data_IF_110804699848
#
_entry.id   IF_110804699848
#
_cell.length_a   1.000
_cell.length_b   1.000
_cell.length_c   1.000
_cell.angle_alpha   90.00
_cell.angle_beta   90.00
_cell.angle_gamma   90.00
#
_symmetry.space_group_name_H-M   'P 1'
#
loop_
_entity.id
_entity.type
_entity.pdbx_description
1 polymer ?
#
# COMPACT_ATOMS: atom_id res chain seq x y z
N UNK A 1 -13.55 -16.54 15.64
CA UNK A 1 -12.68 -15.97 16.46
C UNK A 1 -12.94 -16.89 17.76
N UNK A 2 -11.72 -17.71 18.14
CA UNK A 2 -11.56 -18.50 19.08
C UNK A 2 -10.59 -17.85 20.25
N UNK A 3 -11.49 -17.16 21.43
CA UNK A 3 -10.15 -16.48 22.41
C UNK A 3 -9.50 -17.90 22.94
N UNK A 4 -8.19 -17.67 23.33
CA UNK A 4 -7.27 -19.09 23.91
C UNK A 4 -8.08 -19.25 25.41
N UNK A 5 -8.63 -20.49 25.92
CA UNK A 5 -8.87 -20.65 26.73
C UNK A 5 -7.77 -20.42 27.81
N UNK A 6 -7.90 -19.76 29.02
CA UNK A 6 -6.50 -19.53 30.11
C UNK A 6 -7.09 -21.02 31.10
N UNK A 7 -6.41 -21.76 30.89
CA UNK A 7 -6.91 -23.05 32.12
C UNK A 7 -6.05 -22.60 33.39
N UNK A 8 -6.14 -22.48 34.38
CA UNK A 8 -5.52 -22.35 35.82
C UNK A 8 -5.75 -23.49 36.38
N UNK A 9 -4.40 -24.38 36.47
CA UNK A 9 -4.63 -25.56 37.11
C UNK A 9 -3.92 -25.07 38.53
N UNK A 10 -5.25 -25.12 39.43
CA UNK A 10 -4.87 -25.13 40.98
C UNK A 10 -3.76 -26.55 40.96
N UNK A 11 -2.91 -27.16 41.92
CA UNK A 11 -2.70 -27.81 42.25
C UNK A 11 -3.36 -28.06 43.93
N UNK A 12 -4.30 -29.30 43.69
CA UNK A 12 -4.81 -28.84 45.15
C UNK A 12 -3.93 -29.88 46.37
N UNK A 13 -3.38 -28.97 47.22
CA UNK A 13 -3.09 -29.33 48.15
C UNK A 13 -1.40 -28.24 49.01
N UNK A 14 -0.51 -29.10 47.79
CA UNK A 14 1.15 -27.95 48.35
C UNK A 14 0.69 -26.87 48.47
N UNK A 15 0.18 -25.97 47.93
CA UNK A 15 0.19 -24.28 47.87
C UNK A 15 -0.25 -23.72 48.70
N UNK A 16 -1.65 -24.68 49.26
CA UNK A 16 -2.39 -24.30 50.70
C UNK A 16 -1.66 -24.35 51.75
N UNK A 17 -0.61 -25.06 51.89
CA UNK A 17 -0.38 -25.74 53.16
C UNK A 17 1.26 -24.77 53.09
N UNK A 18 1.55 -24.51 52.10
CA UNK A 18 3.05 -23.59 51.65
C UNK A 18 2.66 -22.18 52.27
N UNK A 19 1.13 -21.85 52.11
CA UNK A 19 0.44 -20.39 52.39
C UNK A 19 -0.11 -20.42 54.16
N UNK A 20 -0.59 -21.38 54.20
CA UNK A 20 -0.81 -21.95 55.20
C UNK A 20 0.23 -21.11 56.42
N UNK A 21 1.77 -22.46 56.40
CA UNK A 21 2.58 -21.91 56.49
C UNK A 21 3.63 -20.74 57.03
N UNK A 22 3.53 -19.89 55.59
CA UNK A 22 3.94 -18.43 55.70
C UNK A 22 3.13 -17.43 56.33
N UNK A 23 1.34 -17.63 56.28
CA UNK A 23 0.79 -17.14 57.10
C UNK A 23 0.75 -17.22 58.47
N UNK A 24 1.41 -18.29 59.04
CA UNK A 24 2.00 -18.49 60.53
C UNK A 24 3.17 -17.68 61.20
N UNK A 25 3.81 -18.25 59.73
CA UNK A 25 5.35 -17.25 60.38
C UNK A 25 5.29 -15.29 60.40
N UNK A 26 3.80 -14.97 59.76
CA UNK A 26 3.95 -13.45 59.75
C UNK A 26 4.78 -13.00 58.25
N UNK A 27 4.72 -13.99 56.85
CA UNK A 27 5.35 -13.56 56.27
C UNK A 27 4.79 -12.75 55.38
N UNK A 28 5.36 -11.29 55.17
CA UNK A 28 5.00 -10.30 53.88
C UNK A 28 4.45 -10.95 52.60
N UNK A 29 3.65 -10.18 51.91
CA UNK A 29 3.63 -10.97 50.63
C UNK A 29 4.25 -11.34 49.32
N UNK A 30 5.72 -10.16 49.64
CA UNK A 30 6.55 -10.68 49.08
C UNK A 30 7.25 -12.36 49.27
N UNK A 31 7.64 -12.49 50.37
CA UNK A 31 8.43 -13.44 50.84
C UNK A 31 7.81 -14.61 51.02
N UNK A 32 6.65 -15.12 50.54
CA UNK A 32 5.77 -16.54 50.24
C UNK A 32 6.60 -17.30 49.37
N UNK A 33 7.58 -16.94 48.10
CA UNK A 33 8.25 -17.59 47.32
C UNK A 33 9.29 -18.32 48.27
N UNK A 34 9.74 -18.06 49.15
CA UNK A 34 10.55 -18.84 49.88
C UNK A 34 10.03 -20.60 50.91
N UNK A 35 8.89 -20.32 50.90
CA UNK A 35 8.17 -21.03 51.27
C UNK A 35 7.60 -22.38 50.30
N UNK A 36 7.51 -22.03 49.04
CA UNK A 36 7.40 -22.95 48.05
C UNK A 36 8.90 -23.63 47.96
N UNK A 37 8.63 -25.48 48.33
CA UNK A 37 9.58 -26.65 48.14
C UNK A 37 9.98 -26.33 46.42
N UNK A 38 11.12 -26.07 46.21
CA UNK A 38 11.79 -26.25 45.35
C UNK A 38 11.85 -27.64 44.10
N UNK A 39 12.16 -28.74 45.30
CA UNK A 39 12.40 -30.11 45.37
C UNK A 39 10.71 -30.78 44.79
N UNK A 40 9.31 -29.99 45.36
CA UNK A 40 7.84 -29.97 44.79
C UNK A 40 7.79 -29.72 43.57
N UNK A 41 7.88 -28.05 42.94
CA UNK A 41 8.39 -27.46 41.96
C UNK A 41 8.81 -28.63 40.89
N UNK A 42 9.98 -28.83 40.84
CA UNK A 42 10.91 -29.66 40.10
C UNK A 42 10.09 -31.11 39.68
N UNK A 43 9.59 -32.19 40.58
CA UNK A 43 8.84 -33.14 40.93
C UNK A 43 7.26 -32.89 40.07
N UNK A 44 6.58 -31.42 40.03
CA UNK A 44 5.65 -31.29 39.54
C UNK A 44 5.96 -30.58 37.36
N UNK A 45 7.36 -29.82 37.62
CA UNK A 45 7.79 -29.03 36.48
C UNK A 45 7.85 -30.17 34.77
N UNK A 46 8.55 -31.48 35.61
CA UNK A 46 8.31 -32.70 35.22
C UNK A 46 7.25 -33.53 33.97
N UNK A 47 6.10 -33.82 34.88
CA UNK A 47 5.24 -34.09 34.80
C UNK A 47 4.23 -33.40 33.91
N UNK A 48 3.97 -32.33 33.96
CA UNK A 48 3.52 -31.02 33.05
C UNK A 48 4.28 -30.54 32.18
N UNK A 49 5.19 -30.64 31.78
CA UNK A 49 6.14 -31.00 30.63
C UNK A 49 5.78 -31.88 29.44
N UNK A 50 5.69 -32.90 30.28
CA UNK A 50 5.37 -33.75 29.50
C UNK A 50 4.06 -34.16 29.26
N UNK A 51 2.94 -33.73 30.01
CA UNK A 51 1.50 -33.33 29.31
C UNK A 51 1.02 -32.13 28.38
N UNK A 52 1.71 -31.42 28.95
CA UNK A 52 1.38 -30.08 27.94
C UNK A 52 2.09 -30.32 26.71
N UNK A 53 3.40 -30.98 26.50
CA UNK A 53 3.81 -31.55 25.13
C UNK A 53 3.00 -31.82 24.09
N UNK A 54 2.39 -32.53 24.08
CA UNK A 54 1.09 -32.99 23.11
C UNK A 54 -0.02 -31.81 23.02
N UNK A 55 0.22 -30.76 23.02
CA UNK A 55 -0.40 -29.42 23.57
C UNK A 55 0.40 -28.13 23.23
N UNK A 56 1.53 -28.30 23.40
CA UNK A 56 2.15 -27.30 22.87
C UNK A 56 2.54 -27.52 21.06
N UNK A 57 1.61 -27.34 20.66
CA UNK A 57 1.90 -27.47 19.10
C UNK A 57 2.97 -26.34 18.71
N UNK A 58 4.27 -26.95 19.34
CA UNK A 58 5.92 -26.30 18.19
C UNK A 58 5.27 -26.25 17.13
N UNK A 59 4.88 -25.11 16.47
CA UNK A 59 4.74 -24.87 15.44
C UNK A 59 6.29 -24.19 15.36
N UNK A 60 7.48 -24.96 15.17
CA UNK A 60 8.41 -24.56 14.51
C UNK A 60 8.30 -24.35 13.00
N UNK A 61 7.66 -23.08 12.37
CA UNK A 61 7.82 -21.89 11.36
C UNK A 61 8.92 -21.23 12.17
N UNK A 62 9.41 -21.55 10.58
CA UNK A 62 10.46 -20.80 10.30
C UNK A 62 10.51 -19.36 10.29
N UNK A 63 11.39 -18.40 10.80
CA UNK A 63 11.23 -16.92 10.40
C UNK A 63 10.46 -16.36 9.38
N UNK A 64 10.76 -16.77 8.91
CA UNK A 64 10.04 -16.83 6.90
C UNK A 64 8.16 -17.07 7.09
N UNK A 65 7.59 -18.53 8.00
CA UNK A 65 7.04 -18.65 7.30
C UNK A 65 5.56 -18.38 8.74
N UNK A 66 6.13 -17.42 9.41
CA UNK A 66 5.13 -16.73 10.47
C UNK A 66 5.08 -15.24 9.86
N UNK A 67 5.79 -14.98 9.16
CA UNK A 67 5.78 -13.50 8.04
C UNK A 67 4.39 -13.64 7.27
N UNK A 68 4.86 -15.21 6.36
CA UNK A 68 3.94 -15.37 5.44
C UNK A 68 2.49 -15.62 5.58
N UNK A 69 1.83 -15.96 6.70
CA UNK A 69 0.38 -16.59 6.81
C UNK A 69 -0.09 -14.96 6.88
N UNK A 70 0.70 -14.09 7.85
CA UNK A 70 -0.42 -12.63 8.57
C UNK A 70 0.39 -11.39 7.54
N UNK A 71 1.36 -12.13 6.38
CA UNK A 71 1.17 -10.95 5.31
C UNK A 71 0.51 -11.28 3.97
N UNK A 72 0.33 -12.70 3.46
CA UNK A 72 -0.25 -13.09 2.55
C UNK A 72 -1.95 -12.60 2.75
N UNK A 73 -2.67 -12.10 3.53
CA UNK A 73 -4.21 -11.23 4.15
C UNK A 73 -3.31 -9.78 3.32
N UNK A 74 -2.56 -9.48 3.86
CA UNK A 74 -2.15 -8.37 3.32
C UNK A 74 -1.93 -7.63 1.65
N UNK A 75 -0.87 -8.81 1.32
CA UNK A 75 -0.56 -9.02 0.22
C UNK A 75 -1.59 -8.90 -0.93
N UNK A 76 -2.87 -9.96 -0.27
CA UNK A 76 -3.86 -10.17 -1.15
C UNK A 76 -4.29 -8.79 -1.34
N UNK A 77 -4.64 -7.96 0.00
CA UNK A 77 -5.15 -6.66 -0.38
C UNK A 77 -4.39 -5.84 -1.03
N UNK A 78 -3.44 -5.64 -0.87
CA UNK A 78 -2.34 -4.87 -1.93
C UNK A 78 -2.70 -5.02 -3.17
N UNK A 79 -2.82 -6.49 -3.64
CA UNK A 79 -2.67 -6.98 -5.14
C UNK A 79 -3.92 -6.20 -5.33
N UNK A 80 -5.08 -6.40 -4.83
CA UNK A 80 -6.74 -5.96 -5.32
C UNK A 80 -6.19 -4.48 -5.26
N UNK A 81 -5.56 -3.86 -4.69
CA UNK A 81 -5.62 -2.05 -4.71
C UNK A 81 -5.01 -1.92 -5.80
N UNK A 82 -3.78 -2.83 -6.06
CA UNK A 82 -3.06 -2.27 -6.95
C UNK A 82 -3.27 -2.40 -8.46
N UNK A 83 -4.56 -3.44 -8.49
CA UNK A 83 -5.20 -3.93 -9.99
C UNK A 83 -6.23 -2.76 -9.98
N UNK A 84 -6.73 -2.39 -8.95
CA UNK A 84 -7.71 -1.15 -9.59
C UNK A 84 -6.79 0.38 -10.03
N UNK A 85 -6.12 0.13 -8.84
CA UNK A 85 -4.85 1.23 -9.25
C UNK A 85 -4.27 1.56 -11.14
N UNK A 86 -4.41 0.56 -11.28
CA UNK A 86 -3.85 -0.38 -12.82
C UNK A 86 -4.61 0.07 -13.57
N UNK A 87 -5.92 0.11 -13.21
CA UNK A 87 -7.34 0.37 -14.01
C UNK A 87 -7.67 1.48 -14.06
N UNK A 88 -7.45 2.16 -12.97
CA UNK A 88 -7.58 3.85 -12.83
C UNK A 88 -6.52 4.73 -14.03
N UNK A 89 -4.98 3.86 -14.19
CA UNK A 89 -4.01 4.43 -14.94
C UNK A 89 -4.60 4.00 -16.50
N UNK A 90 -5.15 2.81 -16.59
CA UNK A 90 -5.77 2.70 -17.51
C UNK A 90 -7.02 3.68 -18.33
N UNK A 91 -7.93 4.27 -17.53
CA UNK A 91 -8.68 4.89 -17.48
C UNK A 91 -8.24 6.29 -18.09
N UNK A 92 -7.86 6.48 -16.55
CA UNK A 92 -6.87 7.63 -17.02
C UNK A 92 -6.46 7.93 -18.68
N UNK A 93 -5.58 6.96 -19.26
CA UNK A 93 -5.02 7.40 -20.56
C UNK A 93 -5.99 7.07 -21.59
N UNK A 94 -6.80 6.74 -21.43
CA UNK A 94 -7.86 6.64 -22.76
C UNK A 94 -9.25 8.04 -22.61
N UNK A 95 -8.76 8.73 -21.54
CA UNK A 95 -9.22 10.19 -21.05
C UNK A 95 -8.45 11.05 -21.99
N UNK A 96 -7.27 11.10 -21.78
CA UNK A 96 -5.93 11.50 -22.07
C UNK A 96 -6.08 11.68 -23.50
N UNK A 97 -6.42 10.72 -24.58
CA UNK A 97 -5.59 9.84 -25.67
C UNK A 97 -7.72 11.12 -26.18
N UNK A 98 -8.78 10.97 -25.71
CA UNK A 98 -9.90 11.46 -25.76
C UNK A 98 -10.25 12.75 -25.75
N UNK A 99 -10.04 13.65 -24.60
CA UNK A 99 -9.52 14.85 -24.62
C UNK A 99 -8.18 15.67 -26.19
N UNK A 100 -7.21 14.76 -26.12
CA UNK A 100 -6.30 14.92 -27.03
C UNK A 100 -7.02 15.43 -28.50
N UNK A 101 -7.67 13.99 -28.97
CA UNK A 101 -8.04 13.67 -30.37
C UNK A 101 -9.61 14.74 -30.67
N UNK A 102 -10.31 15.16 -29.32
CA UNK A 102 -11.02 16.16 -29.72
C UNK A 102 -10.48 17.76 -29.61
N UNK A 103 -9.61 17.88 -28.91
CA UNK A 103 -8.82 19.13 -29.13
C UNK A 103 -8.37 19.68 -30.66
N UNK A 104 -7.24 18.11 -31.38
CA UNK A 104 -6.80 18.14 -32.43
C UNK A 104 -8.03 18.27 -33.82
N UNK A 105 -9.24 17.73 -33.47
CA UNK A 105 -10.53 18.13 -34.13
C UNK A 105 -10.65 19.35 -34.37
N UNK A 106 -11.22 20.21 -33.56
CA UNK A 106 -11.63 21.74 -33.29
C UNK A 106 -10.19 22.36 -34.24
N UNK A 107 -8.90 21.65 -33.76
CA UNK A 107 -8.16 22.82 -34.48
C UNK A 107 -7.55 22.38 -35.87
N UNK A 108 -7.94 21.93 -36.13
CA UNK A 108 -7.61 21.14 -37.64
C UNK A 108 -7.51 22.34 -38.89
N UNK A 109 -8.11 23.04 -38.94
CA UNK A 109 -8.43 24.49 -39.69
C UNK A 109 -6.85 25.39 -39.05
N UNK A 110 -6.01 25.84 -37.81
CA UNK A 110 -4.99 26.36 -37.55
C UNK A 110 -3.95 25.34 -37.96
N UNK A 111 -4.42 23.61 -38.14
CA UNK A 111 -3.16 23.73 -38.06
C UNK A 111 -2.47 23.40 -39.45
N UNK A 112 -3.78 23.40 -40.42
CA UNK A 112 -4.37 23.36 -42.30
C UNK A 112 -2.67 24.94 -42.65
N UNK A 113 -3.19 25.90 -41.77
CA UNK A 113 -2.67 27.00 -41.85
C UNK A 113 -1.12 27.31 -41.80
N UNK A 114 -0.72 26.86 -40.36
CA UNK A 114 0.63 26.37 -40.18
C UNK A 114 1.21 25.45 -40.91
N UNK A 115 0.23 24.59 -41.35
CA UNK A 115 1.46 23.93 -42.72
C UNK A 115 1.41 24.78 -44.01
N UNK A 116 0.86 25.50 -44.08
CA UNK A 116 0.71 26.21 -45.55
C UNK A 116 1.50 27.21 -44.92
N UNK A 117 2.64 28.10 -44.36
CA UNK A 117 3.16 28.98 -43.41
C UNK A 117 4.82 27.89 -43.27
N UNK A 118 4.73 26.97 -43.72
CA UNK A 118 5.71 25.72 -43.70
C UNK A 118 5.97 25.16 -42.33
N UNK A 119 5.37 24.92 -41.60
CA UNK A 119 5.33 24.38 -40.30
C UNK A 119 5.42 22.37 -40.55
N UNK A 120 6.36 21.95 -40.65
CA UNK A 120 6.78 20.45 -40.46
C UNK A 120 6.19 19.67 -39.64
N UNK A 121 5.70 18.52 -40.12
CA UNK A 121 4.87 17.22 -39.68
C UNK A 121 5.63 17.20 -37.90
N UNK A 122 6.78 17.30 -37.81
CA UNK A 122 7.32 16.87 -36.77
C UNK A 122 7.23 17.92 -35.37
N UNK A 123 6.77 19.46 -35.77
CA UNK A 123 6.96 20.38 -34.88
C UNK A 123 5.10 20.19 -34.58
N UNK A 124 4.11 19.60 -35.29
CA UNK A 124 2.70 19.65 -34.93
C UNK A 124 2.73 18.24 -33.73
N UNK A 125 3.48 17.27 -34.10
CA UNK A 125 3.78 16.09 -33.09
C UNK A 125 4.68 16.53 -31.70
N UNK A 126 5.23 17.23 -31.80
CA UNK A 126 6.55 18.01 -30.16
C UNK A 126 5.15 18.79 -30.37
N UNK A 127 4.44 19.58 -30.41
CA UNK A 127 3.34 20.30 -29.58
C UNK A 127 2.16 19.86 -29.16
N UNK A 128 1.86 18.26 -30.00
CA UNK A 128 0.68 17.77 -29.13
C UNK A 128 1.31 16.61 -28.16
N UNK A 129 2.57 16.45 -28.03
CA UNK A 129 3.30 15.74 -26.86
C UNK A 129 3.09 16.45 -25.52
N UNK A 130 3.99 17.66 -25.96
CA UNK A 130 4.15 18.84 -24.89
C UNK A 130 2.86 19.09 -24.29
N UNK A 131 1.42 19.20 -25.20
CA UNK A 131 0.40 19.34 -24.34
C UNK A 131 0.07 18.74 -23.41
N UNK A 132 -0.22 16.93 -24.17
CA UNK A 132 -0.15 15.62 -23.10
C UNK A 132 0.53 15.62 -22.00
N UNK A 133 1.91 15.93 -21.94
CA UNK A 133 2.76 15.82 -21.00
C UNK A 133 2.36 17.18 -20.07
N UNK A 134 2.15 18.23 -20.55
CA UNK A 134 1.88 19.09 -19.69
C UNK A 134 0.53 18.56 -18.80
N UNK A 135 -0.88 18.00 -19.36
CA UNK A 135 -2.09 17.31 -18.59
C UNK A 135 -1.47 16.26 -17.62
N UNK A 136 -0.45 14.94 -18.26
CA UNK A 136 -0.28 14.08 -17.63
C UNK A 136 0.58 14.45 -15.99
N UNK A 137 1.68 15.47 -16.21
CA UNK A 137 2.02 16.22 -15.20
C UNK A 137 1.19 16.61 -14.17
N UNK A 138 0.91 17.73 -14.36
CA UNK A 138 -0.41 18.49 -13.91
C UNK A 138 -1.48 17.11 -12.84
N UNK A 139 -1.97 16.54 -13.75
CA UNK A 139 -2.82 15.14 -13.11
C UNK A 139 -1.98 14.38 -11.98
N UNK A 140 -0.47 14.06 -12.38
CA UNK A 140 0.38 13.57 -11.14
C UNK A 140 0.62 14.68 -9.89
N UNK A 141 0.49 15.68 -10.19
CA UNK A 141 0.60 16.95 -8.71
C UNK A 141 0.04 17.10 -8.44
N UNK A 142 -1.47 17.03 -9.01
CA UNK A 142 -2.74 17.19 -8.08
C UNK A 142 -3.04 15.72 -7.56
N UNK A 143 -2.61 14.71 -8.48
CA UNK A 143 -2.81 13.47 -7.41
C UNK A 143 -2.21 12.82 -6.75
N UNK A 144 -0.75 13.82 -6.80
CA UNK A 144 0.28 13.54 -5.66
C UNK A 144 -0.20 14.12 -4.20
N UNK A 145 -0.57 15.36 -4.57
CA UNK A 145 -1.03 15.98 -3.74
C UNK A 145 -2.28 16.16 -2.99
N UNK A 146 -3.17 15.42 -3.50
CA UNK A 146 -4.21 14.69 -2.96
C UNK A 146 -3.90 13.29 -2.02
N UNK A 147 -3.21 12.36 -2.70
CA UNK A 147 -2.92 11.62 -2.13
C UNK A 147 -1.98 11.22 -0.69
N UNK A 148 -1.09 12.27 -0.76
CA UNK A 148 0.23 12.80 0.08
C UNK A 148 -0.87 13.28 1.37
N UNK A 149 -2.13 14.05 1.15
CA UNK A 149 -2.61 14.89 2.12
C UNK A 149 -3.87 14.03 2.51
N UNK A 150 -4.30 12.95 2.05
CA UNK A 150 -5.13 11.78 2.47
C UNK A 150 -4.59 10.84 3.01
N UNK A 151 -3.29 10.65 2.95
CA UNK A 151 -2.31 9.34 3.47
C UNK A 151 -1.85 10.26 4.98
N UNK A 152 -1.26 11.55 4.82
CA UNK A 152 -0.85 12.18 6.28
C UNK A 152 -2.12 12.12 7.20
N UNK A 153 -3.73 12.48 6.50
CA UNK A 153 -4.86 12.53 7.61
C UNK A 153 -5.24 10.93 8.16
N UNK A 154 -5.19 9.96 7.06
CA UNK A 154 -5.08 8.81 7.58
C UNK A 154 -3.95 8.26 8.31
N UNK A 155 -2.91 8.82 8.38
CA UNK A 155 -1.82 8.54 9.70
C UNK A 155 -2.06 9.24 10.76
N UNK A 156 -2.54 10.58 10.90
CA UNK A 156 -3.00 11.07 11.82
C UNK A 156 -4.13 10.69 12.80
N UNK A 157 -5.08 9.97 12.17
CA UNK A 157 -6.19 9.28 12.92
C UNK A 157 -5.39 7.83 13.18
N UNK A 158 -4.68 7.40 12.30
CA UNK A 158 -4.14 5.91 13.53
C UNK A 158 -2.57 6.11 13.95
N UNK A 159 -2.16 7.61 14.85
CA UNK A 159 -1.42 8.07 15.82
C UNK A 159 -1.56 7.13 16.74
N UNK A 160 -2.56 7.16 16.84
CA UNK A 160 -2.94 6.39 18.27
C UNK A 160 -2.62 4.92 18.42
N UNK A 161 -2.93 4.23 17.85
CA UNK A 161 -2.60 2.79 17.31
C UNK A 161 -1.00 2.45 17.18
N UNK A 162 0.05 2.97 17.17
CA UNK A 162 1.39 3.11 17.42
C UNK A 162 1.98 3.45 16.00
N UNK A 163 1.58 3.69 15.22
CA UNK A 163 1.97 4.55 13.75
C UNK A 163 2.03 5.11 13.71
N UNK A 164 3.75 6.04 14.20
CA UNK A 164 4.03 7.00 14.64
C UNK A 164 4.85 7.99 13.91
N UNK A 165 5.44 7.47 12.58
CA UNK A 165 6.16 8.12 11.58
C UNK A 165 5.61 8.45 10.22
N UNK A 166 5.90 10.26 10.14
CA UNK A 166 5.20 10.31 8.57
C UNK A 166 6.65 10.74 8.05
N UNK A 167 6.57 9.93 6.77
CA UNK A 167 7.43 9.94 5.94
C UNK A 167 7.67 9.98 4.45
N UNK A 168 7.52 11.75 3.99
CA UNK A 168 7.42 11.82 2.82
C UNK A 168 8.16 11.23 1.83
N UNK A 169 7.43 10.08 1.04
CA UNK A 169 8.59 9.57 -0.01
C UNK A 169 9.15 9.76 -1.28
N UNK A 170 10.15 11.01 -1.24
CA UNK A 170 10.37 12.19 -2.26
C UNK A 170 10.89 11.14 -3.70
N UNK A 171 11.58 10.16 -3.18
CA UNK A 171 11.77 9.18 -4.32
C UNK A 171 10.92 8.53 -5.18
N UNK A 172 9.35 8.34 -4.18
CA UNK A 172 8.35 7.46 -5.30
C UNK A 172 7.92 8.78 -5.68
N UNK A 173 7.77 9.82 -5.33
CA UNK A 173 6.84 11.22 -5.82
C UNK A 173 7.73 11.36 -7.35
N UNK A 174 8.96 11.48 -6.85
CA UNK A 174 9.90 11.59 -8.50
C UNK A 174 9.86 10.45 -9.63
N UNK A 175 9.67 9.11 -9.23
CA UNK A 175 9.59 8.39 -9.91
C UNK A 175 8.14 8.37 -10.67
N UNK A 176 7.31 8.59 -10.00
CA UNK A 176 5.69 8.85 -10.39
C UNK A 176 5.65 9.83 -11.36
N UNK A 177 6.26 11.43 -10.83
CA UNK A 177 6.05 12.23 -11.80
C UNK A 177 7.04 11.78 -12.99
N UNK A 178 8.39 11.39 -12.94
CA UNK A 178 8.37 10.57 -14.06
C UNK A 178 8.07 9.76 -15.12
N UNK A 179 7.44 8.75 -14.74
CA UNK A 179 6.44 7.89 -15.05
C UNK A 179 5.04 8.68 -15.54
N UNK A 180 4.37 9.48 -14.86
CA UNK A 180 3.52 10.30 -15.55
C UNK A 180 3.80 10.97 -16.92
N UNK A 181 5.34 11.68 -17.03
CA UNK A 181 5.81 12.28 -17.97
C UNK A 181 5.67 11.09 -19.31
N UNK A 182 6.43 10.00 -19.09
CA UNK A 182 6.12 8.72 -19.72
C UNK A 182 4.91 8.41 -20.06
N UNK A 183 4.05 8.31 -19.57
CA UNK A 183 2.92 7.81 -19.82
C UNK A 183 1.68 9.07 -21.03
N UNK A 184 2.27 10.00 -20.54
CA UNK A 184 1.45 11.54 -21.49
C UNK A 184 2.22 11.60 -22.85
N UNK A 185 3.23 11.00 -22.59
CA UNK A 185 4.43 11.23 -24.16
C UNK A 185 3.75 9.38 -24.89
N UNK A 186 3.90 8.47 -24.13
CA UNK A 186 2.95 7.23 -24.99
C UNK A 186 1.68 7.45 -25.63
N UNK A 187 0.87 8.12 -24.29
CA UNK A 187 -0.65 8.04 -25.02
C UNK A 187 -0.89 9.04 -26.06
N UNK A 188 0.09 10.19 -26.02
CA UNK A 188 0.01 11.34 -27.35
C UNK A 188 0.59 10.46 -28.28
N UNK A 189 0.96 9.46 -28.68
CA UNK A 189 1.87 8.68 -29.63
C UNK A 189 0.79 8.51 -30.87
N UNK A 190 -0.33 8.15 -30.33
CA UNK A 190 -1.44 7.60 -31.76
C UNK A 190 -1.78 9.12 -31.99
N UNK A 191 -3.01 9.90 -31.28
CA UNK A 191 -3.20 11.50 -31.69
C UNK A 191 -2.30 12.27 -32.23
N UNK A 192 -1.08 12.86 -31.69
CA UNK A 192 -0.07 13.29 -32.15
C UNK A 192 0.40 12.81 -33.70
N UNK A 193 0.27 11.28 -34.26
CA UNK A 193 0.40 10.84 -35.86
C UNK A 193 -0.90 11.35 -36.27
N UNK A 194 -2.09 10.91 -35.78
CA UNK A 194 -3.27 11.44 -36.49
C UNK A 194 -3.61 12.82 -36.95
N UNK A 195 -2.88 13.97 -36.02
CA UNK A 195 -2.76 15.10 -36.19
C UNK A 195 -1.89 15.83 -37.46
N UNK A 196 -0.93 15.28 -37.28
CA UNK A 196 0.25 15.19 -38.61
C UNK A 196 -0.12 15.12 -39.80
N UNK A 197 -1.07 13.81 -39.94
CA UNK A 197 -1.28 13.51 -41.04
C UNK A 197 -2.42 14.05 -41.71
N UNK A 198 -3.42 15.04 -41.17
CA UNK A 198 -4.10 15.69 -41.34
C UNK A 198 -3.80 16.51 -42.41
N UNK A 199 -4.63 16.40 -44.19
CA UNK A 199 -4.38 17.23 -45.23
C UNK A 199 -4.90 18.60 -44.91
N UNK A 200 -3.90 19.75 -46.07
CA UNK A 200 -4.45 20.93 -45.20
C UNK A 200 -5.68 20.92 -46.47
N UNK A 201 -6.16 20.09 -47.32
CA UNK A 201 -7.03 20.36 -48.76
C UNK A 201 -8.27 19.49 -48.47
N UNK A 202 -8.78 18.78 -47.63
CA UNK A 202 -9.63 18.18 -47.07
C UNK A 202 -10.51 18.94 -46.17
N UNK A 203 -10.13 20.36 -45.53
CA UNK A 203 -10.29 20.74 -44.70
C UNK A 203 -11.64 22.32 -45.66
N UNK A 204 -11.22 22.23 -47.24
CA UNK A 204 -11.77 23.20 -47.78
C UNK A 204 -13.02 22.33 -48.77
N UNK A 205 -12.92 20.98 -48.93
CA UNK A 205 -13.68 19.71 -49.21
C UNK A 205 -15.11 19.43 -48.69
N UNK A 206 -14.92 20.10 -47.51
CA UNK A 206 -16.55 19.36 -47.31
C UNK A 206 -17.52 20.48 -46.80
N UNK A 207 -17.35 21.52 -47.74
CA UNK A 207 -18.60 22.22 -47.82
C UNK A 207 -19.28 22.29 -49.24
#
# INVERSE_FOLDING_TARGET
MLTPMQVFVGVDGGAADARAAALADGASPGDRNDYVDEDAVEAVRGPLEDAVAPYLVVQVQDREQFGSVATSSIDALLGIVYALLGLAVVISILGIINTLALSIIERRQEIGMLRAVGMQRRDIRRMVRLESVQISIFGAVVGALLGLGLGWALLTVLADEGIGTIVVPWTLIGTMLLGAAIVGILAAAWPARRAAQTPPLAAIADE
#
